data_IF_141699986692
#
_entry.id   IF_141699986692
#
_cell.length_a   1.000
_cell.length_b   1.000
_cell.length_c   1.000
_cell.angle_alpha   90.00
_cell.angle_beta   90.00
_cell.angle_gamma   90.00
#
_symmetry.space_group_name_H-M   'P 1'
#
loop_
_entity.id
_entity.type
_entity.pdbx_description
1 polymer ?
#
# COMPACT_ATOMS: atom_id res chain seq x y z
N UNK A 1 -5.71 25.83 22.79
CA UNK A 1 -4.74 25.71 21.99
C UNK A 1 -3.94 24.97 22.00
N UNK A 2 -2.67 24.20 21.36
CA UNK A 2 -3.24 24.49 20.10
C UNK A 2 -3.35 22.97 19.52
N UNK A 3 -3.08 22.65 18.05
CA UNK A 3 -3.81 22.51 17.17
C UNK A 3 -3.91 21.98 15.42
N UNK A 4 -4.60 21.32 15.29
CA UNK A 4 -4.53 20.70 13.44
C UNK A 4 -5.62 20.60 13.03
N UNK A 5 -6.99 20.32 13.79
CA UNK A 5 -8.23 19.87 13.24
C UNK A 5 -8.82 20.91 11.98
N UNK A 6 -8.80 21.05 10.85
CA UNK A 6 -9.51 22.11 10.10
C UNK A 6 -10.16 20.76 8.83
N UNK A 7 -11.31 20.78 9.32
CA UNK A 7 -12.05 20.57 8.26
C UNK A 7 -12.76 21.60 7.09
N UNK A 8 -12.80 21.47 5.61
CA UNK A 8 -13.17 22.39 5.04
C UNK A 8 -13.81 21.81 3.57
N UNK A 9 -15.16 21.60 3.90
CA UNK A 9 -15.86 22.46 2.45
C UNK A 9 -17.26 22.54 3.32
N UNK A 10 -18.17 23.89 3.00
CA UNK A 10 -19.42 23.82 3.49
C UNK A 10 -20.03 24.94 2.76
N UNK A 11 -21.31 24.59 1.44
CA UNK A 11 -22.18 25.21 0.38
C UNK A 11 -23.46 25.84 0.74
N UNK A 12 -23.99 26.85 1.15
CA UNK A 12 -25.22 26.48 1.68
C UNK A 12 -26.18 26.70 0.53
N UNK A 13 -27.45 27.03 0.32
CA UNK A 13 -28.48 27.75 -0.32
C UNK A 13 -28.95 28.60 -0.97
N UNK A 14 -29.81 28.70 -1.82
CA UNK A 14 -31.28 28.58 -2.06
C UNK A 14 -31.79 28.51 -3.39
N UNK A 15 -33.46 28.10 -3.12
CA UNK A 15 -33.82 27.55 -4.09
C UNK A 15 -34.31 28.88 -5.19
N UNK A 16 -34.84 28.53 -6.62
CA UNK A 16 -35.68 29.51 -7.16
C UNK A 16 -37.20 28.66 -7.72
N UNK A 17 -37.89 29.31 -8.04
CA UNK A 17 -38.81 28.90 -9.11
C UNK A 17 -38.85 29.49 -10.36
N UNK A 18 -39.58 29.78 -11.19
CA UNK A 18 -41.35 29.46 -11.59
C UNK A 18 -41.37 29.57 -12.97
N UNK A 19 -42.89 29.03 -13.70
CA UNK A 19 -43.66 28.92 -14.78
C UNK A 19 -45.01 29.89 -14.91
N UNK A 20 -45.18 30.53 -16.34
CA UNK A 20 -46.65 30.08 -17.05
C UNK A 20 -46.54 30.42 -18.33
N UNK A 21 -47.51 30.34 -19.10
CA UNK A 21 -47.55 30.37 -20.29
C UNK A 21 -48.64 31.77 -20.91
N UNK A 22 -49.35 31.84 -22.13
CA UNK A 22 -48.64 31.47 -23.64
C UNK A 22 -49.29 32.94 -24.28
N UNK A 23 -49.90 32.73 -25.83
CA UNK A 23 -50.20 33.31 -26.82
C UNK A 23 -49.41 34.12 -27.32
N UNK A 24 -49.06 33.87 -28.41
CA UNK A 24 -48.93 35.16 -29.69
C UNK A 24 -49.86 35.17 -30.99
N UNK A 25 -50.99 35.71 -31.45
CA UNK A 25 -51.98 35.73 -32.58
C UNK A 25 -51.07 36.32 -34.30
N UNK A 26 -51.34 35.55 -34.98
CA UNK A 26 -51.45 36.17 -36.29
C UNK A 26 -51.67 37.76 -36.18
N UNK A 27 -51.09 38.87 -37.77
CA UNK A 27 -50.98 38.26 -38.81
C UNK A 27 -49.47 38.66 -38.94
N UNK A 28 -48.70 39.17 -40.36
CA UNK A 28 -47.74 39.55 -40.97
C UNK A 28 -47.70 39.24 -42.24
N UNK A 29 -48.29 39.42 -43.06
CA UNK A 29 -47.83 39.32 -44.65
C UNK A 29 -46.81 40.54 -44.96
N UNK A 30 -46.04 40.05 -45.57
CA UNK A 30 -44.67 40.75 -45.43
C UNK A 30 -44.04 41.35 -46.95
N UNK A 31 -44.01 42.81 -46.61
CA UNK A 31 -43.12 42.99 -48.15
C UNK A 31 -42.00 43.03 -48.24
N UNK A 32 -41.27 42.81 -49.28
CA UNK A 32 -40.00 42.07 -50.12
C UNK A 32 -38.28 42.99 -49.54
N UNK A 33 -37.38 42.28 -48.57
CA UNK A 33 -36.19 42.78 -48.54
C UNK A 33 -35.19 41.85 -49.20
N UNK A 34 -34.56 41.92 -50.32
CA UNK A 34 -33.32 41.04 -50.98
C UNK A 34 -32.95 39.63 -50.75
N UNK A 35 -32.56 38.61 -51.46
CA UNK A 35 -32.01 37.75 -51.29
C UNK A 35 -30.78 36.95 -50.48
N UNK A 36 -31.07 36.20 -49.71
CA UNK A 36 -29.77 36.52 -48.55
C UNK A 36 -29.46 34.46 -48.66
N UNK A 37 -29.72 33.81 -49.99
CA UNK A 37 -29.88 32.38 -50.29
C UNK A 37 -28.61 31.98 -50.70
N UNK A 38 -27.46 32.55 -51.02
CA UNK A 38 -25.96 31.93 -51.17
C UNK A 38 -25.44 31.95 -49.82
N UNK A 39 -25.50 32.99 -48.94
CA UNK A 39 -24.65 33.68 -47.89
C UNK A 39 -25.20 32.66 -47.02
N UNK A 40 -25.90 32.37 -46.41
CA UNK A 40 -26.66 31.67 -45.27
C UNK A 40 -26.33 29.95 -45.45
N UNK A 41 -26.09 29.27 -46.40
CA UNK A 41 -26.06 27.95 -46.76
C UNK A 41 -23.97 28.15 -46.93
N UNK A 42 -23.42 28.88 -47.15
CA UNK A 42 -21.80 29.54 -46.75
C UNK A 42 -21.60 29.15 -45.13
N UNK A 43 -22.00 30.20 -44.77
CA UNK A 43 -21.93 30.27 -43.18
C UNK A 43 -22.76 29.01 -42.52
N UNK A 44 -23.38 28.31 -42.89
CA UNK A 44 -24.54 26.91 -42.37
C UNK A 44 -23.57 25.99 -42.71
N UNK A 45 -22.61 25.47 -43.73
CA UNK A 45 -21.55 24.90 -44.15
C UNK A 45 -20.30 25.05 -42.79
N UNK A 46 -20.13 26.51 -42.67
CA UNK A 46 -18.88 26.65 -41.72
C UNK A 46 -19.11 26.38 -40.45
N UNK A 47 -20.15 26.37 -40.08
CA UNK A 47 -20.76 25.80 -38.41
C UNK A 47 -20.80 24.32 -38.62
N UNK A 48 -21.24 23.92 -39.27
CA UNK A 48 -21.34 22.49 -39.46
C UNK A 48 -19.73 21.86 -39.43
N UNK A 49 -18.98 22.41 -40.25
CA UNK A 49 -17.59 22.31 -39.94
C UNK A 49 -16.82 22.46 -38.86
N UNK A 50 -17.18 23.20 -38.17
CA UNK A 50 -16.51 23.37 -37.01
C UNK A 50 -17.18 23.13 -35.72
N UNK A 51 -18.35 22.28 -35.55
CA UNK A 51 -18.98 21.66 -34.97
C UNK A 51 -18.09 20.28 -34.79
N UNK A 52 -18.05 19.55 -36.15
CA UNK A 52 -17.33 18.16 -36.74
C UNK A 52 -16.07 18.13 -36.27
N UNK A 53 -15.61 19.36 -36.33
CA UNK A 53 -14.08 19.60 -35.48
C UNK A 53 -14.07 19.37 -33.98
N UNK A 54 -15.15 20.44 -33.44
CA UNK A 54 -14.98 20.30 -31.71
C UNK A 54 -15.41 19.55 -31.68
N UNK A 55 -16.52 18.05 -31.90
CA UNK A 55 -16.70 16.67 -31.70
C UNK A 55 -15.71 16.17 -32.24
N UNK A 56 -14.50 16.14 -33.18
CA UNK A 56 -13.57 15.21 -32.58
C UNK A 56 -12.53 15.69 -32.23
N UNK A 57 -12.46 16.76 -31.79
CA UNK A 57 -11.38 17.34 -30.43
C UNK A 57 -12.24 16.26 -28.88
N UNK A 58 -13.11 16.84 -28.84
CA UNK A 58 -14.02 16.02 -27.69
C UNK A 58 -13.28 14.72 -27.76
N UNK A 59 -13.78 13.62 -28.66
CA UNK A 59 -13.65 12.56 -28.62
C UNK A 59 -11.90 12.11 -28.42
N UNK A 60 -11.47 12.79 -29.38
CA UNK A 60 -9.96 13.13 -28.96
C UNK A 60 -9.41 12.63 -27.37
N UNK A 61 -10.09 14.37 -26.54
CA UNK A 61 -9.99 14.30 -25.62
C UNK A 61 -10.43 13.60 -24.40
N UNK A 62 -11.71 12.52 -24.79
CA UNK A 62 -12.56 11.56 -24.17
C UNK A 62 -11.45 10.27 -24.05
N UNK A 63 -10.63 10.00 -25.45
CA UNK A 63 -10.19 8.77 -26.06
C UNK A 63 -8.74 8.91 -24.78
N UNK A 64 -8.51 10.03 -25.11
CA UNK A 64 -7.08 10.22 -24.12
C UNK A 64 -7.33 10.30 -22.29
N UNK A 65 -8.38 11.00 -22.03
CA UNK A 65 -9.25 10.59 -20.09
C UNK A 65 -9.12 9.42 -20.26
N UNK A 66 -9.65 7.98 -21.09
CA UNK A 66 -9.92 6.82 -20.75
C UNK A 66 -8.29 6.08 -20.89
N UNK A 67 -8.00 6.80 -22.25
CA UNK A 67 -6.51 5.79 -21.99
C UNK A 67 -5.46 6.44 -20.84
N UNK A 68 -5.98 7.08 -20.24
CA UNK A 68 -5.14 7.94 -19.37
C UNK A 68 -5.80 7.29 -17.81
N UNK A 69 -7.05 7.00 -17.77
CA UNK A 69 -7.94 6.31 -16.88
C UNK A 69 -7.73 5.19 -17.03
N UNK A 70 -7.46 4.35 -17.53
CA UNK A 70 -7.27 2.77 -17.94
C UNK A 70 -5.91 2.41 -17.56
N UNK A 71 -4.74 3.45 -18.02
CA UNK A 71 -3.20 3.28 -17.37
C UNK A 71 -3.30 3.33 -15.47
N UNK A 72 -4.21 4.33 -15.67
CA UNK A 72 -4.82 4.68 -14.11
C UNK A 72 -5.53 3.60 -13.38
N UNK A 73 -5.99 2.55 -14.31
CA UNK A 73 -6.77 1.12 -14.12
C UNK A 73 -6.15 0.46 -12.95
N UNK A 74 -5.74 0.98 -12.18
CA UNK A 74 -5.54 0.17 -10.58
C UNK A 74 -5.01 -1.27 -11.10
N UNK A 75 -3.99 -1.88 -10.98
CA UNK A 75 -3.13 -3.10 -10.26
C UNK A 75 -4.42 -3.41 -9.39
N UNK A 76 -5.17 -4.26 -9.42
CA UNK A 76 -6.30 -5.11 -8.27
C UNK A 76 -4.44 -6.13 -7.89
N UNK A 77 -4.31 -4.78 -7.09
CA UNK A 77 -3.25 -5.87 -5.75
C UNK A 77 -4.44 -6.48 -4.88
N UNK A 78 -4.59 -7.98 -5.16
CA UNK A 78 -4.99 -8.85 -4.98
C UNK A 78 -4.78 -9.01 -3.30
N UNK A 79 -5.90 -8.42 -2.89
CA UNK A 79 -6.22 -8.00 -1.32
C UNK A 79 -5.79 -9.63 -0.41
N UNK A 80 -3.82 -9.49 0.06
CA UNK A 80 -3.65 -10.45 0.82
C UNK A 80 -4.58 -11.23 1.85
N UNK A 81 -5.44 -12.38 1.55
CA UNK A 81 -6.40 -12.93 2.15
C UNK A 81 -6.36 -12.75 3.40
N UNK A 82 -7.56 -12.28 4.17
CA UNK A 82 -7.08 -12.30 5.76
C UNK A 82 -7.91 -13.48 6.40
N UNK A 83 -6.97 -13.31 7.48
CA UNK A 83 -7.81 -14.80 8.58
C UNK A 83 -7.51 -13.92 9.99
N UNK A 84 -8.31 -14.42 11.21
CA UNK A 84 -8.50 -13.89 12.26
C UNK A 84 -7.84 -15.01 13.13
N UNK A 85 -6.86 -14.97 13.96
CA UNK A 85 -6.49 -15.41 14.74
C UNK A 85 -5.89 -14.64 16.26
N UNK A 86 -5.53 -15.49 17.19
CA UNK A 86 -4.88 -15.22 18.61
C UNK A 86 -3.53 -15.51 18.11
N UNK A 87 -2.25 -14.40 18.96
CA UNK A 87 -1.04 -15.05 18.94
C UNK A 87 -0.54 -16.35 19.75
N UNK A 88 -1.30 -16.66 20.68
CA UNK A 88 -1.43 -17.32 21.39
C UNK A 88 0.49 -17.38 22.11
N UNK A 89 0.83 -18.87 22.81
CA UNK A 89 1.52 -18.72 23.45
C UNK A 89 2.68 -20.11 22.65
N UNK A 90 3.63 -20.12 22.29
CA UNK A 90 4.92 -21.27 22.21
C UNK A 90 5.85 -21.41 22.40
N UNK A 91 6.18 -22.06 23.75
CA UNK A 91 7.36 -21.44 24.34
C UNK A 91 8.90 -22.39 23.74
N UNK A 92 9.03 -22.61 22.50
CA UNK A 92 9.93 -22.83 21.60
C UNK A 92 10.83 -21.72 20.84
N UNK A 93 9.47 -20.84 20.95
CA UNK A 93 10.00 -19.48 19.87
C UNK A 93 10.12 -18.50 21.16
N UNK A 94 10.00 -18.84 22.45
CA UNK A 94 10.69 -17.86 23.64
C UNK A 94 11.74 -18.57 24.39
N UNK A 95 12.47 -19.55 24.00
CA UNK A 95 13.62 -20.32 24.61
C UNK A 95 15.04 -19.63 23.70
N UNK A 96 16.30 -19.41 24.93
CA UNK A 96 17.18 -19.35 24.71
C UNK A 96 18.06 -21.09 24.09
N UNK A 97 17.59 -22.14 24.74
CA UNK A 97 17.90 -23.44 24.18
C UNK A 97 18.30 -23.72 22.85
N UNK A 98 19.38 -24.28 22.96
CA UNK A 98 20.25 -24.58 21.29
C UNK A 98 19.31 -25.45 20.86
N UNK A 99 18.52 -26.38 21.79
CA UNK A 99 17.43 -27.51 20.84
C UNK A 99 16.76 -26.67 19.73
N UNK A 100 16.47 -25.56 20.22
CA UNK A 100 15.30 -24.91 19.06
C UNK A 100 15.83 -23.75 17.97
N UNK A 101 17.27 -23.62 18.01
CA UNK A 101 18.04 -22.72 17.19
C UNK A 101 17.32 -23.27 15.40
N UNK A 102 17.11 -24.40 15.16
CA UNK A 102 16.55 -24.99 13.78
C UNK A 102 15.57 -24.66 13.14
N UNK A 103 14.34 -24.24 14.62
CA UNK A 103 13.34 -23.21 14.02
C UNK A 103 14.08 -21.86 13.66
N UNK A 104 14.92 -21.40 14.01
CA UNK A 104 15.14 -19.93 13.26
C UNK A 104 16.26 -19.88 11.86
N UNK A 105 16.26 -21.18 11.87
CA UNK A 105 17.74 -21.24 10.91
C UNK A 105 17.09 -20.79 9.32
N UNK A 106 15.81 -20.37 9.01
CA UNK A 106 14.76 -20.29 7.96
C UNK A 106 14.93 -18.52 7.85
N UNK A 107 15.20 -17.60 8.74
CA UNK A 107 14.93 -16.30 8.36
C UNK A 107 16.26 -15.81 7.43
N UNK A 108 17.37 -16.36 7.19
CA UNK A 108 18.39 -15.39 6.45
C UNK A 108 18.39 -15.69 4.56
N UNK A 109 17.33 -16.12 4.45
CA UNK A 109 16.45 -16.30 3.13
C UNK A 109 15.57 -15.36 2.96
N UNK A 110 15.88 -13.59 3.11
CA UNK A 110 15.13 -12.53 2.68
C UNK A 110 15.32 -11.75 1.57
N UNK A 111 16.60 -12.13 0.72
CA UNK A 111 16.70 -11.46 -0.36
C UNK A 111 16.04 -12.47 -1.69
N UNK A 112 15.27 -11.50 -2.35
CA UNK A 112 14.98 -12.24 -3.82
C UNK A 112 15.33 -11.05 -4.77
N UNK A 113 15.46 -12.09 -6.27
CA UNK A 113 15.25 -10.92 -7.40
C UNK A 113 14.20 -10.01 -7.53
N UNK A 114 14.47 -8.77 -8.13
CA UNK A 114 12.61 -8.25 -8.27
C UNK A 114 12.21 -8.40 -9.56
N UNK A 115 13.22 -7.98 -10.49
CA UNK A 115 12.85 -7.99 -11.91
C UNK A 115 12.89 -9.54 -12.46
N UNK A 116 11.03 -9.22 -13.16
CA UNK A 116 10.70 -10.18 -13.91
C UNK A 116 10.83 -10.32 -15.53
N UNK A 117 11.28 -9.14 -15.92
CA UNK A 117 12.00 -8.90 -17.50
C UNK A 117 13.82 -8.69 -17.37
N UNK A 118 14.37 -9.11 -18.46
CA UNK A 118 15.60 -8.59 -18.46
C UNK A 118 16.18 -7.36 -18.63
N UNK A 119 17.25 -6.51 -17.40
CA UNK A 119 18.12 -5.98 -18.39
C UNK A 119 18.09 -4.97 -19.44
N UNK A 120 16.80 -3.90 -18.49
CA UNK A 120 17.21 -2.44 -18.62
C UNK A 120 18.57 -2.08 -17.78
N UNK A 121 19.44 -1.11 -18.27
CA UNK A 121 20.17 -0.58 -17.72
C UNK A 121 21.59 -1.25 -16.83
N UNK A 122 21.30 -2.82 -16.94
CA UNK A 122 22.49 -3.31 -16.59
C UNK A 122 22.74 -4.46 -14.96
N UNK A 123 21.77 -3.84 -14.69
CA UNK A 123 21.68 -4.07 -12.79
C UNK A 123 20.71 -5.01 -11.91
N UNK A 124 21.66 -6.29 -11.52
CA UNK A 124 20.22 -7.00 -10.61
C UNK A 124 19.49 -6.35 -9.57
N UNK A 125 18.43 -5.64 -9.94
CA UNK A 125 17.97 -5.51 -9.01
C UNK A 125 17.23 -6.22 -7.80
N UNK A 126 18.23 -6.76 -6.54
CA UNK A 126 18.03 -7.44 -6.25
C UNK A 126 17.52 -6.37 -4.68
N UNK A 127 16.46 -7.10 -3.75
CA UNK A 127 15.29 -6.84 -2.87
C UNK A 127 15.66 -7.74 -2.01
N UNK A 128 14.97 -7.31 -0.48
CA UNK A 128 14.69 -7.97 0.59
C UNK A 128 13.31 -8.02 0.84
N UNK A 129 12.17 -9.23 0.78
CA UNK A 129 11.30 -9.23 1.90
C UNK A 129 11.15 -9.02 3.14
N UNK A 130 10.53 -8.29 3.66
CA UNK A 130 10.76 -7.24 4.85
C UNK A 130 10.07 -8.36 5.74
N UNK A 131 9.26 -9.11 6.03
CA UNK A 131 8.74 -10.03 6.65
C UNK A 131 9.95 -11.00 6.71
N UNK A 132 10.60 -11.77 6.08
CA UNK A 132 11.63 -12.43 6.34
C UNK A 132 13.20 -11.66 6.92
N UNK A 133 13.41 -10.36 6.85
CA UNK A 133 13.83 -9.70 7.34
C UNK A 133 13.98 -9.20 8.46
N UNK A 134 12.34 -8.73 9.06
CA UNK A 134 12.17 -9.07 10.55
C UNK A 134 12.23 -10.32 11.18
N UNK A 135 12.30 -11.28 10.84
CA UNK A 135 11.85 -12.41 11.23
C UNK A 135 14.04 -12.70 11.64
N UNK A 136 14.53 -12.53 10.51
CA UNK A 136 16.07 -12.42 10.87
C UNK A 136 16.46 -11.26 11.72
N UNK A 137 16.42 -10.32 11.87
CA UNK A 137 16.32 -9.21 13.11
C UNK A 137 16.04 -10.06 14.38
N UNK A 138 14.99 -10.34 14.56
CA UNK A 138 14.25 -11.15 15.31
C UNK A 138 15.45 -12.50 15.92
N UNK A 139 16.05 -13.07 14.61
CA UNK A 139 16.93 -14.50 15.11
C UNK A 139 18.15 -13.76 15.49
N UNK A 140 18.78 -12.28 14.64
CA UNK A 140 19.95 -12.01 15.25
C UNK A 140 19.43 -11.57 16.86
N UNK A 141 18.82 -10.92 17.45
CA UNK A 141 18.40 -10.64 18.87
C UNK A 141 19.01 -11.67 19.44
N UNK A 142 17.83 -12.94 19.23
CA UNK A 142 17.70 -14.20 20.12
C UNK A 142 19.52 -14.69 19.82
N UNK A 143 19.82 -14.77 19.30
CA UNK A 143 21.61 -15.52 18.98
C UNK A 143 22.17 -14.33 20.21
N UNK A 144 22.35 -12.82 19.58
CA UNK A 144 23.21 -12.04 21.17
C UNK A 144 22.40 -12.58 22.22
N UNK A 145 21.39 -12.38 22.72
CA UNK A 145 20.96 -12.93 24.43
C UNK A 145 21.19 -14.47 24.46
N UNK A 146 21.93 -15.44 23.80
CA UNK A 146 22.14 -16.80 23.94
C UNK A 146 23.74 -16.36 24.67
N UNK A 147 24.69 -15.61 23.04
CA UNK A 147 26.08 -15.44 23.42
C UNK A 147 25.74 -14.59 24.76
N UNK A 148 25.25 -13.87 25.35
CA UNK A 148 25.55 -13.06 26.49
C UNK A 148 25.04 -13.59 27.93
N UNK A 149 23.91 -14.88 27.63
CA UNK A 149 23.65 -16.03 28.55
C UNK A 149 24.89 -16.73 28.73
N UNK A 150 25.46 -16.96 27.78
CA UNK A 150 26.81 -18.40 27.66
C UNK A 150 27.99 -17.27 28.42
N UNK A 151 27.85 -16.06 28.58
CA UNK A 151 29.07 -15.26 29.19
C UNK A 151 29.91 -14.17 28.14
N UNK A 152 29.49 -13.86 27.35
CA UNK A 152 30.81 -13.47 25.74
C UNK A 152 29.66 -11.87 26.13
N UNK A 153 30.72 -11.07 25.97
CA UNK A 153 30.11 -9.48 25.58
C UNK A 153 29.72 -9.39 24.44
N UNK A 154 28.61 -8.86 24.50
CA UNK A 154 27.83 -8.60 23.26
C UNK A 154 27.81 -7.14 22.68
N UNK A 155 28.43 -6.87 23.26
CA UNK A 155 28.58 -4.91 23.23
C UNK A 155 27.62 -4.48 23.58
N UNK A 156 27.63 -2.62 23.68
CA UNK A 156 26.30 -1.91 24.10
C UNK A 156 26.20 -1.51 22.94
N UNK A 157 26.15 -0.68 21.69
CA UNK A 157 25.50 -0.56 20.78
C UNK A 157 26.13 -0.62 19.26
N UNK A 158 26.09 -0.24 18.09
CA UNK A 158 26.14 -0.31 17.02
C UNK A 158 27.93 -0.38 16.61
N UNK A 159 28.53 0.01 17.45
CA UNK A 159 30.06 0.34 17.93
C UNK A 159 30.58 -0.97 17.97
N UNK A 160 30.24 -2.01 18.69
CA UNK A 160 30.78 -3.01 19.38
C UNK A 160 30.19 -4.33 18.95
N UNK A 161 29.01 -4.39 18.05
CA UNK A 161 28.57 -5.42 17.32
C UNK A 161 27.52 -4.44 16.09
N UNK A 162 27.33 -5.11 14.99
CA UNK A 162 26.69 -4.18 13.63
C UNK A 162 25.56 -4.65 13.92
N UNK A 163 25.07 -6.10 14.29
CA UNK A 163 23.83 -6.56 13.93
C UNK A 163 22.54 -6.65 15.34
N UNK A 164 22.21 -6.95 15.99
CA UNK A 164 21.79 -7.00 17.05
C UNK A 164 21.30 -5.09 17.42
N UNK A 165 22.09 -4.15 17.62
CA UNK A 165 21.85 -3.11 17.68
C UNK A 165 21.24 -2.78 16.40
N UNK A 166 21.38 -2.63 15.41
CA UNK A 166 20.49 -1.77 14.06
C UNK A 166 18.83 -3.35 14.13
N UNK A 167 19.38 -4.16 14.17
CA UNK A 167 17.93 -5.67 14.26
C UNK A 167 16.93 -4.78 15.39
N UNK A 168 16.97 -4.21 16.54
CA UNK A 168 16.43 -3.72 17.31
C UNK A 168 15.52 -1.99 16.91
N UNK A 169 16.40 -1.31 16.18
CA UNK A 169 15.58 -0.30 15.49
C UNK A 169 15.01 -0.27 14.28
N UNK A 170 15.62 -1.61 13.54
CA UNK A 170 14.55 -1.83 12.48
C UNK A 170 12.99 -2.17 12.50
N UNK A 171 13.12 -3.51 13.85
CA UNK A 171 12.00 -3.92 14.02
C UNK A 171 10.98 -3.15 14.68
N UNK A 172 11.62 -2.38 16.27
CA UNK A 172 11.11 -1.10 15.90
C UNK A 172 10.26 0.11 14.75
N UNK A 173 11.23 0.33 13.96
CA UNK A 173 10.23 0.90 12.64
C UNK A 173 9.39 0.40 12.09
N UNK A 174 9.65 -0.95 12.02
CA UNK A 174 8.29 -2.16 11.42
C UNK A 174 7.36 -1.77 12.54
N UNK A 175 7.47 -2.05 13.29
CA UNK A 175 6.50 -2.26 14.47
C UNK A 175 5.21 -1.12 14.37
N UNK A 176 6.06 0.69 14.21
CA UNK A 176 5.27 1.82 13.88
C UNK A 176 4.61 1.94 12.73
N UNK A 177 5.75 1.06 11.64
CA UNK A 177 4.81 1.41 10.29
C UNK A 177 3.54 0.64 9.99
N UNK A 178 2.88 -0.39 11.10
CA UNK A 178 2.30 -1.17 10.57
C UNK A 178 1.27 -1.06 11.97
N UNK A 179 1.59 -0.53 12.87
CA UNK A 179 0.93 0.48 14.03
C UNK A 179 -0.53 -0.39 14.28
N UNK A 180 -0.01 -1.81 14.73
CA UNK A 180 -1.69 -2.42 15.55
C UNK A 180 -2.09 -1.65 16.81
N UNK A 181 -3.04 -1.24 16.38
CA UNK A 181 -4.16 -0.57 17.20
C UNK A 181 -5.50 -1.21 17.75
N UNK A 182 -4.98 -2.59 18.04
CA UNK A 182 -6.26 -3.37 18.91
C UNK A 182 -5.50 -3.44 20.12
N UNK A 183 -6.78 -2.97 20.91
CA UNK A 183 -6.65 -2.69 22.42
C UNK A 183 -6.61 -4.27 23.11
N UNK A 184 -5.41 -4.73 23.70
CA UNK A 184 -5.17 -5.45 24.48
C UNK A 184 -6.00 -5.12 25.91
N UNK A 185 -6.44 -6.56 26.19
CA UNK A 185 -7.43 -6.51 27.12
C UNK A 185 -7.08 -7.35 28.16
N UNK A 186 -7.40 -7.38 29.66
CA UNK A 186 -6.99 -8.29 30.72
C UNK A 186 -7.21 -9.42 30.75
N UNK A 187 -6.98 -10.53 30.30
CA UNK A 187 -6.75 -12.14 30.01
C UNK A 187 -7.17 -12.49 31.63
N UNK A 188 -7.92 -13.81 31.79
CA UNK A 188 -8.61 -14.59 32.68
C UNK A 188 -8.18 -15.93 32.58
N UNK A 189 -7.96 -16.16 33.94
CA UNK A 189 -7.52 -17.89 34.01
C UNK A 189 -8.86 -18.65 34.10
N UNK A 190 -8.89 -20.21 33.69
CA UNK A 190 -10.23 -20.46 33.82
C UNK A 190 -10.51 -20.82 35.32
N UNK A 191 -10.18 -20.65 36.48
CA UNK A 191 -10.14 -20.22 37.62
C UNK A 191 -10.93 -18.86 38.22
N UNK A 192 -10.78 -17.89 37.27
CA UNK A 192 -11.48 -16.47 37.38
C UNK A 192 -10.30 -15.53 37.49
N UNK A 193 -9.15 -16.30 37.95
CA UNK A 193 -7.95 -15.31 38.45
C UNK A 193 -7.65 -14.46 37.24
N UNK A 194 -6.79 -13.00 37.46
CA UNK A 194 -6.40 -11.76 36.53
C UNK A 194 -5.26 -12.65 36.29
N UNK A 195 -5.14 -12.83 34.68
CA UNK A 195 -3.71 -12.83 34.07
C UNK A 195 -3.01 -11.54 34.07
N UNK A 196 -1.52 -11.60 34.68
CA UNK A 196 -1.00 -10.41 34.52
C UNK A 196 0.29 -10.69 34.16
N UNK A 197 1.41 -10.23 33.53
CA UNK A 197 0.76 -9.21 32.84
C UNK A 197 -0.46 -8.90 31.94
N UNK A 198 -0.94 -7.55 30.94
CA UNK A 198 -1.45 -7.73 29.71
C UNK A 198 -1.03 -8.34 28.84
N UNK A 199 -1.11 -9.18 27.91
CA UNK A 199 -0.07 -9.83 26.87
C UNK A 199 -1.00 -10.29 25.71
N UNK A 200 -1.57 -9.66 25.37
CA UNK A 200 -2.95 -9.56 23.98
C UNK A 200 -3.07 -10.97 23.27
N UNK A 201 -2.46 -12.27 24.34
CA UNK A 201 -2.29 -13.88 23.99
C UNK A 201 -4.07 -14.17 23.59
N UNK A 202 -4.88 -13.40 23.59
CA UNK A 202 -6.25 -13.94 23.37
C UNK A 202 -7.18 -13.07 22.55
N UNK A 203 -6.68 -11.84 22.45
CA UNK A 203 -7.14 -10.70 21.63
C UNK A 203 -7.07 -11.19 20.21
N UNK A 204 -8.43 -11.11 19.47
CA UNK A 204 -8.10 -11.53 18.23
C UNK A 204 -7.97 -10.73 17.49
N UNK A 205 -7.01 -10.75 16.23
CA UNK A 205 -6.14 -9.77 15.71
C UNK A 205 -6.78 -10.15 14.13
N UNK A 206 -6.43 -9.27 13.15
CA UNK A 206 -6.60 -9.92 11.07
C UNK A 206 -5.48 -9.49 11.14
N UNK A 207 -4.86 -11.10 10.38
CA UNK A 207 -3.75 -11.14 10.03
C UNK A 207 -3.89 -11.30 8.50
N UNK A 208 -2.65 -11.05 7.70
CA UNK A 208 -2.45 -11.30 6.26
C UNK A 208 -2.24 -12.61 6.67
N UNK A 209 -3.01 -13.45 5.62
CA UNK A 209 -2.11 -14.24 4.89
C UNK A 209 -0.96 -14.32 4.24
N UNK A 210 0.43 -15.26 4.40
CA UNK A 210 1.60 -15.27 4.44
C UNK A 210 2.12 -16.21 2.96
N UNK A 211 1.31 -17.48 2.72
CA UNK A 211 1.60 -17.78 1.85
C UNK A 211 1.92 -17.60 0.34
N UNK A 212 1.21 -16.30 -0.05
CA UNK A 212 1.78 -15.94 -1.24
C UNK A 212 3.51 -15.18 -0.78
N UNK A 213 3.54 -14.80 0.14
CA UNK A 213 5.00 -14.22 0.62
C UNK A 213 5.92 -15.81 0.85
N UNK A 214 5.89 -16.99 1.50
CA UNK A 214 6.46 -17.75 1.10
C UNK A 214 6.76 -18.63 -0.18
N UNK A 215 5.79 -18.69 -0.76
CA UNK A 215 5.61 -19.11 -2.23
C UNK A 215 7.23 -17.52 -3.22
N UNK A 216 7.02 -16.86 -3.04
CA UNK A 216 7.70 -15.80 -3.86
C UNK A 216 8.84 -16.10 -3.24
N UNK A 217 9.17 -16.07 -1.90
CA UNK A 217 10.77 -16.61 -1.24
C UNK A 217 11.22 -17.86 -2.56
N UNK A 218 9.84 -19.10 -2.00
CA UNK A 218 10.26 -19.94 -2.94
C UNK A 218 11.03 -19.83 -4.06
N UNK A 219 10.16 -19.30 -4.95
CA UNK A 219 10.19 -18.97 -6.23
C UNK A 219 11.52 -18.04 -6.91
N UNK A 220 11.53 -17.30 -5.96
CA UNK A 220 12.97 -15.97 -6.63
C UNK A 220 13.58 -15.87 -5.05
N UNK A 221 14.31 -16.57 -4.15
CA UNK A 221 15.47 -16.67 -3.10
C UNK A 221 16.74 -16.69 -3.88
N UNK A 222 17.34 -15.42 -3.55
CA UNK A 222 18.63 -15.50 -4.15
C UNK A 222 19.66 -16.25 -2.78
N UNK A 223 20.76 -16.47 -3.16
CA UNK A 223 21.51 -16.88 -2.07
C UNK A 223 23.14 -16.16 -2.35
N UNK A 224 22.99 -15.16 -1.35
CA UNK A 224 23.98 -13.86 -1.42
C UNK A 224 25.08 -14.54 -0.53
N UNK A 225 26.35 -15.10 -0.98
CA UNK A 225 27.97 -14.98 -0.53
C UNK A 225 28.04 -14.02 0.36
N UNK A 226 28.14 -13.94 1.45
CA UNK A 226 28.90 -13.12 2.48
C UNK A 226 29.87 -11.95 1.91
N UNK A 227 30.71 -12.80 1.10
CA UNK A 227 31.64 -12.22 0.34
C UNK A 227 31.70 -11.65 -1.36
N UNK A 228 30.51 -11.44 -1.96
CA UNK A 228 30.04 -10.69 -2.85
C UNK A 228 30.80 -9.61 -2.95
N UNK A 229 31.46 -8.68 -3.82
CA UNK A 229 32.32 -7.95 -3.85
C UNK A 229 31.37 -6.77 -4.11
N UNK A 230 31.17 -5.38 -4.21
CA UNK A 230 30.10 -4.87 -4.68
C UNK A 230 30.62 -4.87 -6.14
N UNK A 231 29.56 -4.31 -6.98
CA UNK A 231 29.97 -4.14 -8.45
C UNK A 231 30.82 -3.40 -9.20
N UNK A 232 31.11 -3.28 -10.03
CA UNK A 232 32.70 -2.41 -10.36
C UNK A 232 32.13 -1.27 -11.69
#
# INVERSE_FOLDING_TARGET
MPPWFTSKYNPLSSKPPDEDWPEHANDGYAEKALKPTRMLCSLLSMKAILVSLIMILQSGIIIHLHIVASRCQRVQLDVPETFRAQYGGDFRYQSLDHVYDSLWNETDKSVIEMSPAGIEDGHEEIGAITMFHQLHCLASIRKALQESAEGKYIGIDSRDDNHWPHCFDYLRKGILCYGDDTIERQGHYPNGTIQKPISGFQDMRTCRDVAHTYKLRSEKSVWLPANRPPPS
#
